data_IF_237149345603
#
_entry.id   IF_237149345603
#
_cell.length_a   1.000
_cell.length_b   1.000
_cell.length_c   1.000
_cell.angle_alpha   90.00
_cell.angle_beta   90.00
_cell.angle_gamma   90.00
#
_symmetry.space_group_name_H-M   'P 1'
#
loop_
_entity.id
_entity.type
_entity.pdbx_description
1 polymer ?
#
# COMPACT_ATOMS: atom_id res chain seq x y z
N UNK A 1 -12.36 54.49 -21.25
CA UNK A 1 -11.47 54.22 -20.62
C UNK A 1 -11.34 54.59 -18.52
N UNK A 2 -11.13 53.65 -17.70
CA UNK A 2 -11.68 54.00 -16.60
C UNK A 2 -10.37 54.63 -16.15
N UNK A 3 -10.65 56.20 -15.27
CA UNK A 3 -10.28 56.97 -14.29
C UNK A 3 -9.29 56.26 -13.27
N UNK A 4 -7.99 56.29 -13.25
CA UNK A 4 -7.03 55.76 -11.95
C UNK A 4 -7.91 55.95 -10.93
N UNK A 5 -8.31 57.33 -10.33
CA UNK A 5 -9.24 57.56 -9.35
C UNK A 5 -10.59 56.41 -8.98
N UNK A 6 -11.15 56.20 -10.34
CA UNK A 6 -12.39 55.00 -9.73
C UNK A 6 -11.85 53.82 -9.91
N UNK A 7 -10.93 53.15 -10.27
CA UNK A 7 -10.27 52.06 -9.79
C UNK A 7 -9.61 51.53 -8.40
N UNK A 8 -9.06 52.92 -8.32
CA UNK A 8 -8.70 53.26 -6.74
C UNK A 8 -9.74 52.80 -5.94
N UNK A 9 -10.51 53.80 -5.84
CA UNK A 9 -12.12 54.03 -4.76
C UNK A 9 -12.68 52.73 -4.96
N UNK A 10 -12.52 51.98 -6.08
CA UNK A 10 -13.26 50.66 -6.30
C UNK A 10 -12.71 49.75 -5.88
N UNK A 11 -11.45 49.50 -5.77
CA UNK A 11 -10.44 48.31 -4.88
C UNK A 11 -10.49 48.97 -3.39
N UNK A 12 -10.74 50.01 -3.10
CA UNK A 12 -10.38 50.22 -1.15
C UNK A 12 -11.60 50.26 -0.67
N UNK A 13 -12.62 49.73 -1.42
CA UNK A 13 -13.85 49.51 -1.10
C UNK A 13 -14.59 48.16 -0.93
N UNK A 14 -13.54 47.21 -1.92
CA UNK A 14 -14.64 45.89 -2.07
C UNK A 14 -13.03 45.15 -2.49
N UNK A 15 -11.91 46.04 -1.18
CA UNK A 15 -10.79 45.10 -0.93
C UNK A 15 -11.22 43.26 -0.41
N UNK A 16 -12.45 43.34 0.36
CA UNK A 16 -12.61 42.07 0.84
C UNK A 16 -12.99 41.03 0.19
N UNK A 17 -13.74 41.55 -0.41
CA UNK A 17 -13.95 40.64 -1.94
C UNK A 17 -13.41 39.85 -2.87
N UNK A 18 -12.05 40.26 -3.03
CA UNK A 18 -11.00 40.60 -3.57
C UNK A 18 -10.33 39.44 -2.64
N UNK A 19 -10.08 39.43 -1.41
CA UNK A 19 -9.60 38.59 -0.68
C UNK A 19 -10.26 37.34 -0.44
N UNK A 20 -11.66 37.70 0.00
CA UNK A 20 -12.37 36.24 -0.58
C UNK A 20 -12.60 35.50 -1.71
N UNK A 21 -12.36 36.03 -2.86
CA UNK A 21 -12.13 35.39 -3.98
C UNK A 21 -10.90 34.63 -3.81
N UNK A 22 -9.55 35.36 -3.70
CA UNK A 22 -8.54 34.55 -3.74
C UNK A 22 -8.09 33.95 -2.19
N UNK A 23 -8.79 33.59 -1.41
CA UNK A 23 -9.00 33.08 -0.64
C UNK A 23 -9.55 31.53 -0.89
N UNK A 24 -10.99 31.46 -1.07
CA UNK A 24 -11.82 30.59 -2.47
C UNK A 24 -10.67 29.47 -3.47
N UNK A 25 -10.33 30.54 -4.74
CA UNK A 25 -9.23 30.37 -5.55
C UNK A 25 -7.93 29.30 -4.71
N UNK A 26 -7.51 29.79 -3.75
CA UNK A 26 -6.03 29.53 -3.13
C UNK A 26 -6.49 27.88 -2.93
N UNK A 27 -7.83 27.93 -2.14
CA UNK A 27 -8.30 26.74 -1.13
C UNK A 27 -9.21 25.59 -2.47
N UNK A 28 -8.89 26.41 -3.50
CA UNK A 28 -9.55 25.33 -4.86
C UNK A 28 -8.67 24.31 -5.02
N UNK A 29 -7.39 25.64 -5.13
CA UNK A 29 -6.47 24.81 -6.14
C UNK A 29 -5.35 24.49 -5.15
N UNK A 30 -5.32 24.03 -3.78
CA UNK A 30 -4.54 23.28 -3.08
C UNK A 30 -5.72 22.09 -2.91
N UNK A 31 -6.60 21.45 -2.99
CA UNK A 31 -7.82 20.98 -3.28
C UNK A 31 -7.59 20.03 -4.71
N UNK A 32 -7.39 20.65 -5.70
CA UNK A 32 -7.68 20.10 -6.96
C UNK A 32 -5.90 19.62 -6.88
N UNK A 33 -4.57 20.22 -6.54
CA UNK A 33 -3.50 19.87 -6.34
C UNK A 33 -3.31 18.75 -5.30
N UNK A 34 -4.19 18.68 -4.06
CA UNK A 34 -4.26 17.33 -3.35
C UNK A 34 -4.66 15.90 -4.35
N UNK A 35 -5.92 15.81 -5.17
CA UNK A 35 -6.24 15.08 -5.71
C UNK A 35 -5.69 14.53 -6.96
N UNK A 36 -5.31 15.87 -7.67
CA UNK A 36 -4.17 14.96 -8.42
C UNK A 36 -2.92 14.42 -8.59
N UNK A 37 -2.05 14.78 -7.04
CA UNK A 37 -1.12 14.23 -6.39
C UNK A 37 -1.36 12.93 -6.09
N UNK A 38 -2.64 12.55 -4.94
CA UNK A 38 -2.66 11.95 -4.22
C UNK A 38 -3.58 10.64 -5.21
N UNK A 39 -2.74 9.49 -5.70
CA UNK A 39 -3.51 8.02 -6.20
C UNK A 39 -4.58 7.97 -5.61
N UNK A 40 -5.83 7.81 -6.37
CA UNK A 40 -6.85 7.07 -5.66
C UNK A 40 -6.60 5.61 -5.06
N UNK A 41 -7.35 4.71 -4.35
CA UNK A 41 -7.47 3.92 -3.51
C UNK A 41 -7.01 2.49 -4.59
N UNK A 42 -7.86 2.47 -5.28
CA UNK A 42 -7.59 2.02 -6.95
C UNK A 42 -6.25 1.75 -7.63
N UNK A 43 -5.40 2.90 -7.50
CA UNK A 43 -4.34 3.01 -8.39
C UNK A 43 -3.29 2.64 -7.26
N UNK A 44 -3.14 2.88 -5.60
CA UNK A 44 -2.24 2.33 -5.28
C UNK A 44 -2.64 0.36 -4.69
N UNK A 45 -1.17 -0.02 -4.38
CA UNK A 45 -0.94 -1.00 -3.61
C UNK A 45 -0.84 -0.68 -2.18
N UNK A 46 -1.28 -1.10 -1.32
CA UNK A 46 -0.81 -1.00 0.13
C UNK A 46 0.05 -1.93 0.69
N UNK A 47 1.39 -1.96 1.13
CA UNK A 47 2.29 -3.44 1.79
C UNK A 47 2.48 -2.21 3.20
N UNK A 48 2.01 -3.21 4.11
CA UNK A 48 2.18 -3.09 5.65
C UNK A 48 3.59 -4.36 5.99
N UNK A 49 4.58 -4.20 6.53
CA UNK A 49 5.78 -4.79 7.47
C UNK A 49 5.80 -4.44 8.38
N UNK A 50 5.97 -5.87 9.14
CA UNK A 50 6.18 -5.92 10.26
C UNK A 50 7.51 -5.56 10.89
N UNK A 51 8.57 -4.60 10.54
CA UNK A 51 10.13 -4.46 11.16
C UNK A 51 10.30 -3.37 11.66
N UNK A 52 11.42 -3.41 12.82
CA UNK A 52 12.11 -1.88 13.13
C UNK A 52 12.72 -1.03 12.39
N UNK A 53 13.33 -1.44 11.10
CA UNK A 53 13.82 -0.51 9.78
C UNK A 53 13.76 -1.18 8.79
N UNK A 54 13.24 -0.42 7.77
CA UNK A 54 13.52 -0.86 6.30
C UNK A 54 13.64 0.13 5.46
N UNK A 55 14.04 0.22 4.24
CA UNK A 55 14.44 1.08 3.43
C UNK A 55 13.24 0.94 2.64
N UNK A 56 12.05 1.68 2.94
CA UNK A 56 10.86 1.79 2.30
C UNK A 56 10.99 2.32 0.60
N UNK A 57 11.87 3.54 0.16
CA UNK A 57 12.27 4.32 -0.25
C UNK A 57 12.64 3.41 -1.93
N UNK A 58 13.61 2.37 -1.83
CA UNK A 58 14.48 1.21 -2.50
C UNK A 58 13.44 0.57 -2.92
N UNK A 59 12.44 -0.50 -2.09
CA UNK A 59 11.44 -1.42 -2.14
C UNK A 59 10.00 -0.83 -2.82
N UNK A 60 9.72 0.62 -2.66
CA UNK A 60 8.41 1.06 -3.38
C UNK A 60 8.90 1.01 -5.01
N UNK A 61 10.30 1.31 -4.88
CA UNK A 61 10.92 1.21 -6.45
C UNK A 61 11.17 0.42 -7.07
N UNK A 62 11.47 -0.72 -6.39
CA UNK A 62 11.68 -2.20 -6.91
C UNK A 62 10.53 -2.84 -7.20
N UNK A 63 9.31 -2.56 -6.45
CA UNK A 63 8.02 -3.28 -6.51
C UNK A 63 7.53 -2.27 -7.76
N UNK A 64 7.81 -1.12 -7.87
CA UNK A 64 6.69 -0.68 -8.85
C UNK A 64 7.13 -1.22 -10.34
N UNK A 65 8.09 -1.29 -10.59
CA UNK A 65 8.45 -1.83 -11.99
C UNK A 65 7.82 -3.50 -12.45
N UNK A 66 6.84 -4.04 -11.51
CA UNK A 66 5.80 -5.10 -11.90
C UNK A 66 4.68 -4.32 -12.00
N UNK A 67 4.37 -2.84 -12.10
CA UNK A 67 3.29 -1.90 -12.50
C UNK A 67 3.53 -1.22 -13.78
N UNK A 68 4.49 -0.83 -14.10
CA UNK A 68 4.55 0.50 -15.10
C UNK A 68 3.35 0.27 -16.03
N UNK A 69 2.59 -1.12 -16.61
CA UNK A 69 2.07 -0.98 -17.61
C UNK A 69 0.52 -1.24 -16.95
N UNK A 70 0.23 -0.83 -15.97
CA UNK A 70 -1.07 -0.55 -14.93
C UNK A 70 -1.51 0.17 -14.75
N UNK A 71 -2.56 0.00 -14.25
CA UNK A 71 -3.40 1.50 -13.66
C UNK A 71 -2.83 1.95 -12.06
N UNK A 72 -1.65 1.06 -11.85
CA UNK A 72 -1.09 1.70 -10.31
C UNK A 72 0.27 2.50 -10.66
N UNK A 73 -0.19 3.43 -9.78
CA UNK A 73 0.44 4.96 -9.88
C UNK A 73 1.35 5.03 -8.63
N UNK A 74 1.13 4.33 -7.69
CA UNK A 74 2.11 4.22 -6.65
C UNK A 74 2.03 2.90 -5.11
N UNK A 75 3.09 2.27 -5.10
CA UNK A 75 2.66 1.75 -3.92
C UNK A 75 3.51 2.12 -2.93
N UNK A 76 3.00 2.17 -1.73
CA UNK A 76 2.95 3.13 -0.32
C UNK A 76 3.32 1.48 0.69
N UNK A 77 4.65 1.86 1.20
CA UNK A 77 4.87 1.12 2.79
C UNK A 77 4.73 1.62 3.59
N UNK A 78 4.07 1.00 4.28
CA UNK A 78 4.11 1.25 5.66
C UNK A 78 4.58 0.38 6.61
N UNK A 79 5.13 0.90 7.83
CA UNK A 79 6.14 -0.14 8.81
C UNK A 79 6.25 0.18 10.16
N UNK A 80 5.90 -0.79 10.97
CA UNK A 80 5.80 -1.01 12.40
C UNK A 80 6.84 -1.77 12.87
N UNK A 81 7.80 -1.13 13.97
CA UNK A 81 8.21 -2.16 14.76
C UNK A 81 7.55 -3.02 16.06
N UNK A 82 7.82 -4.61 15.61
CA UNK A 82 6.70 -5.35 16.55
C UNK A 82 6.95 -5.27 17.85
N UNK A 83 8.48 -4.73 18.39
CA UNK A 83 9.16 -4.12 19.61
C UNK A 83 8.24 -3.19 20.76
N UNK A 84 7.58 -2.50 19.76
CA UNK A 84 7.06 -1.10 19.94
C UNK A 84 5.28 -1.43 21.41
N UNK A 85 5.31 -0.68 21.76
CA UNK A 85 4.54 -0.67 22.38
C UNK A 85 3.11 -0.33 22.10
N UNK A 86 3.07 0.39 20.91
CA UNK A 86 1.88 0.69 20.41
C UNK A 86 2.04 -0.26 18.69
N UNK A 87 2.59 -1.40 18.76
CA UNK A 87 2.74 -1.89 17.46
C UNK A 87 1.62 -2.68 16.98
N UNK A 88 0.45 -3.06 18.11
CA UNK A 88 -0.90 -3.35 17.94
C UNK A 88 -1.79 -2.70 17.73
N UNK A 89 -2.15 -1.68 17.76
CA UNK A 89 -2.73 -0.46 17.46
C UNK A 89 -2.33 0.05 16.29
N UNK A 90 -1.01 0.34 15.79
CA UNK A 90 -0.84 0.82 14.77
C UNK A 90 -0.93 -0.84 13.40
N UNK A 91 -0.74 -2.00 13.84
CA UNK A 91 -1.18 -3.09 13.37
C UNK A 91 -2.91 -3.49 13.11
N UNK A 92 -3.44 -3.13 14.41
CA UNK A 92 -4.52 -3.31 13.75
C UNK A 92 -5.71 -1.89 13.15
N UNK A 93 -5.01 -1.12 13.06
CA UNK A 93 -5.82 0.11 12.59
C UNK A 93 -4.79 0.59 11.16
N UNK A 94 -3.95 0.47 10.61
CA UNK A 94 -3.23 0.34 9.69
C UNK A 94 -2.98 -1.24 8.67
N UNK A 95 -2.29 -1.66 9.40
CA UNK A 95 -2.04 -3.08 8.66
C UNK A 95 -3.45 -3.85 8.20
N UNK A 96 -4.56 -4.32 9.66
CA UNK A 96 -5.51 -4.97 9.54
C UNK A 96 -6.49 -4.51 8.47
N UNK A 97 -6.55 -2.69 8.31
CA UNK A 97 -7.84 -2.28 7.44
C UNK A 97 -7.52 -1.82 6.41
N UNK A 98 -6.30 -1.40 6.13
CA UNK A 98 -6.15 -0.02 4.83
C UNK A 98 -4.48 -0.94 4.00
N UNK A 99 -4.48 -2.50 4.40
CA UNK A 99 -3.41 -2.83 2.80
C UNK A 99 -3.99 -3.51 2.23
N UNK A 100 -3.42 -4.06 1.26
CA UNK A 100 -2.97 -5.02 0.36
C UNK A 100 -2.73 -6.40 0.92
N UNK A 101 -1.42 -6.02 1.09
CA UNK A 101 -0.27 -7.15 1.44
C UNK A 101 0.25 -6.56 3.01
N UNK A 102 0.41 -8.09 3.87
CA UNK A 102 1.21 -8.05 4.89
C UNK A 102 2.54 -8.59 4.59
N UNK A 103 3.54 -8.37 5.20
CA UNK A 103 4.70 -9.07 5.96
C UNK A 103 5.04 -9.01 7.19
N UNK A 104 5.16 -10.55 7.46
CA UNK A 104 5.40 -10.40 9.17
C UNK A 104 6.60 -11.02 9.39
N UNK A 105 6.94 -11.06 10.14
CA UNK A 105 7.68 -12.20 11.12
C UNK A 105 7.76 -13.21 11.50
N UNK A 106 8.26 -14.97 11.10
CA UNK A 106 7.41 -15.74 11.94
C UNK A 106 7.03 -15.96 13.25
N UNK A 107 7.59 -14.70 13.89
CA UNK A 107 7.34 -14.87 15.72
C UNK A 107 5.91 -13.95 15.91
N UNK A 108 5.13 -13.53 15.00
CA UNK A 108 3.98 -12.74 14.66
C UNK A 108 3.14 -13.88 14.15
N UNK A 109 3.49 -15.13 14.27
CA UNK A 109 2.28 -16.03 13.24
C UNK A 109 1.69 -17.05 14.61
N UNK A 110 2.13 -16.98 15.51
CA UNK A 110 1.37 -17.49 16.73
C UNK A 110 -0.37 -17.68 16.61
N UNK A 111 -1.07 -17.68 15.92
CA UNK A 111 -2.61 -17.34 16.12
C UNK A 111 -3.34 -18.12 15.28
N UNK A 112 -4.14 -19.04 15.71
CA UNK A 112 -5.92 -18.84 15.48
C UNK A 112 -6.64 -18.05 14.31
N UNK A 113 -5.84 -17.11 14.15
CA UNK A 113 -6.59 -15.33 13.53
C UNK A 113 -5.90 -15.47 12.47
N UNK A 114 -5.18 -16.08 11.16
CA UNK A 114 -4.75 -16.29 9.95
C UNK A 114 -6.39 -16.33 8.90
N UNK A 115 -7.07 -17.32 9.34
CA UNK A 115 -8.23 -17.29 8.29
C UNK A 115 -9.53 -15.83 8.77
N UNK A 116 -9.19 -15.52 10.12
CA UNK A 116 -10.17 -14.23 10.08
C UNK A 116 -9.76 -12.95 8.97
N UNK A 117 -7.75 -12.90 9.30
CA UNK A 117 -7.91 -11.75 8.43
C UNK A 117 -7.07 -11.81 7.13
N UNK A 118 -6.74 -13.29 6.85
CA UNK A 118 -5.95 -13.07 5.51
C UNK A 118 -6.37 -14.39 4.36
N UNK A 119 -6.16 -13.68 3.12
CA UNK A 119 -7.03 -15.52 2.38
C UNK A 119 -6.34 -16.15 2.25
N UNK A 120 -6.84 -17.54 2.30
CA UNK A 120 -6.48 -18.74 1.47
C UNK A 120 -5.54 -18.61 0.69
N UNK A 121 -4.34 -18.91 -0.02
CA UNK A 121 -3.78 -19.40 -0.54
C UNK A 121 -4.76 -20.44 -1.92
N UNK A 122 -4.36 -20.58 -3.02
CA UNK A 122 -4.53 -21.49 -4.13
C UNK A 122 -3.73 -21.49 -4.59
N UNK A 123 -2.42 -22.46 -4.71
CA UNK A 123 -1.60 -22.93 -5.04
C UNK A 123 -1.59 -22.66 -7.23
N UNK A 124 -2.82 -22.79 -7.44
CA UNK A 124 -3.06 -22.77 -8.99
C UNK A 124 -3.33 -21.27 -9.29
N UNK A 125 -3.87 -20.43 -8.52
CA UNK A 125 -3.24 -19.16 -8.91
C UNK A 125 -2.40 -18.61 -8.83
N UNK A 126 -1.76 -19.09 -7.63
CA UNK A 126 -0.63 -18.22 -7.67
C UNK A 126 0.72 -18.59 -8.60
N UNK A 127 0.33 -20.23 -9.06
CA UNK A 127 1.14 -20.26 -10.31
C UNK A 127 0.93 -19.35 -11.67
N UNK A 128 0.20 -19.22 -11.88
CA UNK A 128 0.18 -18.07 -12.84
C UNK A 128 1.07 -16.17 -12.70
N UNK A 129 1.49 -16.23 -11.25
CA UNK A 129 2.26 -15.07 -11.09
C UNK A 129 3.09 -15.84 -10.61
N UNK A 130 4.19 -16.43 -10.46
CA UNK A 130 5.51 -17.21 -10.34
C UNK A 130 5.55 -18.89 -10.92
N UNK A 131 6.79 -19.23 -11.41
CA UNK A 131 6.72 -20.54 -11.55
C UNK A 131 7.83 -21.05 -10.71
N UNK A 132 8.37 -20.17 -9.48
CA UNK A 132 9.35 -20.60 -8.93
C UNK A 132 8.59 -21.88 -7.62
N UNK A 133 9.07 -22.22 -6.82
CA UNK A 133 9.00 -23.65 -5.68
C UNK A 133 8.50 -22.48 -4.70
N UNK A 134 7.28 -22.32 -4.10
CA UNK A 134 7.16 -22.01 -3.07
C UNK A 134 7.40 -22.14 -1.81
N UNK A 135 7.72 -21.99 -0.70
CA UNK A 135 7.74 -21.99 0.59
C UNK A 135 6.32 -21.48 1.23
N UNK A 136 5.27 -22.33 1.65
CA UNK A 136 4.23 -21.77 2.39
C UNK A 136 4.21 -21.88 3.79
N UNK A 137 3.29 -21.11 4.89
CA UNK A 137 2.85 -21.37 5.97
C UNK A 137 1.82 -21.91 5.81
N UNK A 138 1.46 -23.10 6.27
CA UNK A 138 0.41 -24.03 6.79
C UNK A 138 -0.51 -23.57 8.02
N UNK A 139 -2.04 -23.69 8.01
CA UNK A 139 -2.70 -23.47 9.14
C UNK A 139 -4.34 -23.93 8.79
N UNK A 140 -4.59 -24.66 9.92
CA UNK A 140 -6.03 -25.72 9.50
C UNK A 140 -5.99 -26.35 8.30
N UNK A 141 -5.45 -26.65 7.64
CA UNK A 141 -5.25 -27.85 6.20
C UNK A 141 -5.07 -26.80 4.71
N UNK A 142 -4.87 -25.25 5.68
CA UNK A 142 -5.03 -24.40 4.40
C UNK A 142 -3.90 -23.40 4.59
N UNK A 143 -3.14 -22.97 2.92
CA UNK A 143 -2.28 -22.38 3.06
C UNK A 143 -2.09 -20.58 3.07
N UNK A 144 -1.54 -20.11 3.71
CA UNK A 144 -1.99 -18.61 3.99
C UNK A 144 -0.70 -17.39 3.81
N UNK A 145 0.49 -17.95 4.25
CA UNK A 145 1.83 -17.24 3.99
C UNK A 145 3.11 -17.71 2.61
N UNK A 146 3.55 -16.86 1.95
CA UNK A 146 4.16 -17.33 1.30
C UNK A 146 5.87 -16.72 1.89
N UNK A 147 6.79 -17.48 2.20
CA UNK A 147 8.13 -17.04 2.50
C UNK A 147 8.72 -16.09 1.82
N UNK A 148 8.91 -15.05 1.79
CA UNK A 148 9.65 -13.96 1.28
C UNK A 148 10.90 -13.22 1.93
N UNK A 149 11.75 -14.10 2.75
CA UNK A 149 12.76 -13.77 3.67
C UNK A 149 14.02 -13.30 2.68
N UNK A 150 13.89 -13.67 2.18
CA UNK A 150 15.25 -13.59 0.68
C UNK A 150 14.81 -12.36 0.21
N UNK A 151 13.38 -11.68 -0.12
CA UNK A 151 13.51 -10.42 -0.69
C UNK A 151 13.62 -9.62 0.14
N UNK A 152 13.11 -9.75 1.64
CA UNK A 152 13.07 -8.67 2.75
C UNK A 152 14.22 -8.33 3.09
N UNK A 153 15.06 -9.38 3.12
CA UNK A 153 16.51 -9.15 3.19
C UNK A 153 17.81 -8.42 2.30
N UNK A 154 16.91 -7.57 1.00
CA UNK A 154 17.33 -6.37 0.83
C UNK A 154 17.22 -5.44 1.34
N UNK A 155 16.51 -5.24 1.98
CA UNK A 155 15.63 -4.18 2.47
C UNK A 155 16.34 -3.78 3.78
N UNK A 156 16.22 -4.66 4.65
CA UNK A 156 16.19 -4.47 6.19
C UNK A 156 17.56 -4.93 6.65
N UNK A 157 18.25 -4.31 7.69
CA UNK A 157 19.47 -5.09 8.67
C UNK A 157 19.18 -6.61 8.64
N UNK A 158 20.21 -7.14 8.30
CA UNK A 158 19.88 -9.13 7.80
C UNK A 158 20.03 -9.77 9.15
N UNK A 159 18.43 -10.25 9.50
CA UNK A 159 18.26 -11.00 10.77
C UNK A 159 18.22 -12.32 10.54
N UNK A 160 18.12 -13.03 11.10
CA UNK A 160 17.60 -14.46 11.48
C UNK A 160 16.34 -14.74 11.26
N UNK A 161 15.28 -14.12 11.07
CA UNK A 161 14.27 -14.13 11.30
C UNK A 161 13.40 -13.94 9.88
N UNK A 162 12.38 -15.40 9.34
CA UNK A 162 11.78 -15.58 7.91
C UNK A 162 10.43 -14.25 8.59
N UNK A 163 10.43 -14.37 6.92
CA UNK A 163 9.47 -13.33 6.69
C UNK A 163 8.61 -13.85 5.95
N UNK A 164 6.79 -13.54 6.52
CA UNK A 164 6.23 -14.25 5.44
C UNK A 164 4.93 -13.08 4.93
N UNK A 165 4.67 -13.19 3.58
CA UNK A 165 3.47 -12.23 2.51
C UNK A 165 2.53 -13.28 3.06
N UNK A 166 1.40 -12.12 3.69
CA UNK A 166 0.14 -12.39 3.50
C UNK A 166 -0.98 -11.65 2.79
N UNK A 167 -1.76 -11.98 2.01
CA UNK A 167 -2.82 -11.04 1.41
C UNK A 167 -4.43 -11.16 2.26
N UNK A 168 -4.56 -9.86 2.60
CA UNK A 168 -5.11 -9.24 3.10
C UNK A 168 -7.14 -9.54 2.91
N UNK A 169 -8.15 -10.40 3.52
CA UNK A 169 -8.99 -10.86 2.96
C UNK A 169 -9.69 -9.72 2.55
N UNK A 170 -9.83 -8.60 3.20
CA UNK A 170 -10.56 -7.18 3.14
C UNK A 170 -10.07 -6.38 1.17
N UNK A 171 -9.05 -6.86 0.88
CA UNK A 171 -8.27 -6.43 -0.38
C UNK A 171 -9.43 -6.93 -1.44
N UNK A 172 -9.71 -5.22 -2.37
CA UNK A 172 -10.83 -6.13 -3.20
C UNK A 172 -9.50 -6.02 -4.57
N UNK A 173 -8.24 -6.15 -4.52
CA UNK A 173 -7.48 -6.29 -5.66
C UNK A 173 -6.22 -8.14 -5.43
N UNK A 174 -7.05 -8.95 -5.20
CA UNK A 174 -6.85 -10.25 -5.33
C UNK A 174 -7.32 -11.05 -6.08
N UNK A 175 -7.88 -10.59 -7.17
CA UNK A 175 -8.09 -11.84 -8.41
C UNK A 175 -9.21 -12.56 -8.15
N UNK A 176 -8.90 -13.71 -8.67
CA UNK A 176 -9.22 -15.12 -8.11
C UNK A 176 -9.31 -15.74 -6.52
N UNK A 177 -8.31 -15.07 -6.02
CA UNK A 177 -8.31 -15.52 -4.13
C UNK A 177 -9.15 -14.57 -3.56
N UNK A 178 -9.96 -13.57 -3.97
CA UNK A 178 -10.73 -13.11 -3.18
C UNK A 178 -12.30 -13.84 -3.45
N UNK A 179 -12.51 -14.09 -2.43
CA UNK A 179 -14.32 -14.29 -2.21
C UNK A 179 -14.86 -13.55 -2.42
N UNK A 180 -15.08 -12.26 -2.37
CA UNK A 180 -15.73 -11.14 -2.64
C UNK A 180 -15.70 -10.25 -3.76
N UNK A 181 -15.94 -9.88 -4.66
CA UNK A 181 -15.88 -8.77 -6.04
C UNK A 181 -14.77 -8.43 -5.75
N UNK A 182 -13.61 -8.97 -6.32
CA UNK A 182 -12.35 -8.06 -6.55
C UNK A 182 -12.30 -7.12 -8.19
N UNK A 183 -12.01 -6.18 -7.93
CA UNK A 183 -12.01 -5.39 -8.73
C UNK A 183 -10.79 -5.55 -10.08
N UNK A 184 -9.83 -6.07 -9.52
CA UNK A 184 -8.43 -6.58 -10.21
C UNK A 184 -7.58 -7.74 -9.10
N UNK A 185 -6.59 -7.91 -9.76
CA UNK A 185 -5.74 -8.84 -9.46
C UNK A 185 -3.84 -8.34 -8.78
N UNK A 186 -4.06 -6.89 -9.22
CA UNK A 186 -3.04 -6.17 -8.74
C UNK A 186 -2.16 -6.32 -8.01
N UNK A 187 -2.78 -6.85 -6.66
CA UNK A 187 -1.77 -7.06 -5.56
C UNK A 187 -1.38 -8.41 -5.71
N UNK A 188 -1.68 -9.38 -6.20
CA UNK A 188 -0.74 -10.83 -6.80
C UNK A 188 0.10 -10.66 -7.55
N UNK A 189 0.15 -9.40 -8.32
CA UNK A 189 0.95 -9.25 -9.19
C UNK A 189 2.60 -9.22 -8.49
N UNK A 190 2.71 -8.57 -7.21
CA UNK A 190 3.38 -8.38 -6.17
C UNK A 190 4.66 -9.67 -6.39
N UNK A 191 3.90 -10.65 -6.56
CA UNK A 191 4.70 -11.56 -6.66
C UNK A 191 5.71 -12.02 -7.94
N UNK A 192 5.28 -12.10 -8.93
CA UNK A 192 6.27 -11.90 -10.35
C UNK A 192 7.29 -10.89 -10.11
N UNK A 193 7.31 -9.71 -9.30
CA UNK A 193 8.04 -8.82 -8.96
C UNK A 193 9.11 -9.79 -7.69
N UNK A 194 8.80 -10.24 -6.61
CA UNK A 194 9.53 -10.48 -5.61
C UNK A 194 10.16 -11.92 -6.22
N UNK A 195 9.51 -12.72 -6.87
CA UNK A 195 10.23 -14.16 -7.27
C UNK A 195 10.97 -14.46 -8.47
N UNK A 196 10.56 -13.59 -9.51
CA UNK A 196 11.34 -13.66 -11.33
C UNK A 196 12.32 -12.54 -11.30
N UNK A 197 12.36 -11.58 -9.97
CA UNK A 197 13.21 -9.95 -10.32
C UNK A 197 12.70 -9.51 -11.59
N UNK A 198 12.57 -8.59 -11.25
CA UNK A 198 12.54 -7.56 -12.30
C UNK A 198 13.83 -7.52 -13.11
N UNK A 199 13.50 -8.61 -14.03
CA UNK A 199 14.55 -8.58 -15.30
C UNK A 199 14.04 -7.30 -16.17
#
# INVERSE_FOLDING_TARGET
MFSKRKIKAFISFNWYWFLAIFFVVSVGFYYLFDVIKNPSYDERINVFIATNHIDSNKMEKDLYVGYEDTKIKEISIDFSNPEDNYFNMVFNTRGLVNTDILILPESLLEHSQYSQYFCSIDQDVIKEYTSNNLEYITYDNSLFGINVTDFINNYIEKNEVDYYLFFNKKSNKLGLLSQENSINDYALKVLSTIFEGGN
#
